data_IF_155972989415
#
_entry.id   IF_155972989415
#
_cell.length_a   1.000
_cell.length_b   1.000
_cell.length_c   1.000
_cell.angle_alpha   90.00
_cell.angle_beta   90.00
_cell.angle_gamma   90.00
#
_symmetry.space_group_name_H-M   'P 1'
#
loop_
_entity.id
_entity.type
_entity.pdbx_description
1 polymer ?
#
# COMPACT_ATOMS: atom_id res chain seq x y z
N UNK A 1 -17.93 -79.06 -44.28
CA UNK A 1 -16.54 -78.59 -45.35
C UNK A 1 -16.85 -77.23 -44.62
N UNK A 2 -15.66 -76.33 -43.97
CA UNK A 2 -14.24 -76.53 -42.76
C UNK A 2 -14.35 -75.90 -42.22
N UNK A 3 -13.40 -76.50 -40.92
CA UNK A 3 -12.36 -75.73 -39.93
C UNK A 3 -12.44 -74.37 -39.85
N UNK A 4 -12.03 -73.40 -38.95
CA UNK A 4 -11.83 -73.64 -37.74
C UNK A 4 -11.30 -72.53 -36.98
N UNK A 5 -11.15 -72.34 -35.78
CA UNK A 5 -11.38 -71.66 -34.86
C UNK A 5 -9.82 -70.44 -35.07
N UNK A 6 -10.11 -69.61 -34.22
CA UNK A 6 -8.97 -69.19 -33.28
C UNK A 6 -9.32 -67.41 -32.66
N UNK A 7 -9.17 -67.14 -31.00
CA UNK A 7 -9.00 -66.56 -30.32
C UNK A 7 -7.85 -65.68 -30.60
N UNK A 8 -8.91 -64.26 -30.87
CA UNK A 8 -7.98 -62.51 -30.46
C UNK A 8 -8.73 -61.72 -30.13
N UNK A 9 -9.00 -61.82 -28.94
CA UNK A 9 -10.84 -60.54 -28.18
C UNK A 9 -10.08 -60.94 -26.62
N UNK A 10 -8.94 -60.53 -26.31
CA UNK A 10 -8.92 -60.50 -24.38
C UNK A 10 -7.71 -59.38 -24.38
N UNK A 11 -7.54 -58.25 -25.54
CA UNK A 11 -6.61 -57.36 -25.17
C UNK A 11 -6.75 -56.04 -25.41
N UNK A 12 -8.31 -55.99 -25.45
CA UNK A 12 -8.87 -54.58 -25.72
C UNK A 12 -9.58 -54.34 -24.50
N UNK A 13 -9.20 -53.00 -24.29
CA UNK A 13 -9.96 -52.20 -23.21
C UNK A 13 -10.04 -52.30 -21.53
N UNK A 14 -9.03 -53.00 -21.06
CA UNK A 14 -7.95 -52.86 -20.12
C UNK A 14 -7.51 -51.29 -19.59
N UNK A 15 -7.50 -50.44 -20.94
CA UNK A 15 -6.69 -49.10 -20.46
C UNK A 15 -7.55 -48.07 -20.11
N UNK A 16 -8.86 -47.83 -19.82
CA UNK A 16 -9.85 -46.94 -19.67
C UNK A 16 -9.81 -46.13 -18.49
N UNK A 17 -8.96 -46.56 -17.22
CA UNK A 17 -8.92 -46.27 -15.76
C UNK A 17 -7.83 -44.90 -15.37
N UNK A 18 -7.19 -44.91 -16.45
CA UNK A 18 -5.86 -44.09 -15.76
C UNK A 18 -5.62 -42.46 -16.34
N UNK A 19 -6.55 -42.04 -17.73
CA UNK A 19 -6.79 -40.73 -17.85
C UNK A 19 -7.18 -39.48 -17.35
N UNK A 20 -8.35 -39.72 -16.10
CA UNK A 20 -9.13 -38.99 -15.64
C UNK A 20 -8.07 -38.23 -14.55
N UNK A 21 -7.05 -38.09 -14.23
CA UNK A 21 -6.36 -37.54 -13.26
C UNK A 21 -5.35 -36.66 -13.71
N UNK A 22 -5.38 -36.28 -14.72
CA UNK A 22 -4.54 -35.06 -15.23
C UNK A 22 -5.45 -33.72 -15.96
N UNK A 23 -6.42 -32.96 -15.33
CA UNK A 23 -7.02 -31.98 -15.46
C UNK A 23 -7.68 -30.73 -14.72
N UNK A 24 -6.43 -30.61 -13.76
CA UNK A 24 -7.56 -29.51 -12.75
C UNK A 24 -6.17 -29.22 -12.10
N UNK A 25 -5.50 -28.97 -12.15
CA UNK A 25 -4.49 -28.07 -11.97
C UNK A 25 -5.15 -26.68 -12.20
N UNK A 26 -5.61 -26.16 -11.60
CA UNK A 26 -6.59 -24.20 -11.85
C UNK A 26 -5.02 -23.25 -12.04
N UNK A 27 -4.89 -23.16 -12.66
CA UNK A 27 -3.39 -21.59 -12.31
C UNK A 27 -3.95 -20.94 -11.31
N UNK A 28 -3.95 -21.22 -10.24
CA UNK A 28 -3.71 -19.66 -9.34
C UNK A 28 -2.43 -19.56 -9.35
N UNK A 29 -2.36 -18.81 -10.51
CA UNK A 29 -1.65 -18.13 -10.72
C UNK A 29 -1.33 -16.49 -9.43
N UNK A 30 -0.01 -16.41 -8.81
CA UNK A 30 -0.29 -15.42 -7.77
C UNK A 30 -0.45 -14.47 -8.41
N UNK A 31 -1.50 -13.37 -8.47
CA UNK A 31 -1.81 -12.08 -8.39
C UNK A 31 -1.02 -11.48 -7.60
N UNK A 32 0.53 -11.30 -8.07
CA UNK A 32 1.68 -10.36 -7.61
C UNK A 32 0.66 -9.19 -7.81
N UNK A 33 -0.08 -8.74 -6.69
CA UNK A 33 -0.54 -7.33 -6.41
C UNK A 33 0.66 -6.79 -6.83
N UNK A 34 0.26 -5.81 -7.70
CA UNK A 34 1.30 -5.11 -8.41
C UNK A 34 1.20 -3.47 -7.69
N UNK A 35 2.03 -3.56 -7.31
CA UNK A 35 1.80 -2.11 -6.32
C UNK A 35 1.70 -0.64 -7.08
N UNK A 36 0.97 -0.27 -7.37
CA UNK A 36 0.47 0.98 -8.29
C UNK A 36 1.48 1.81 -8.14
N UNK A 37 2.56 1.71 -9.35
CA UNK A 37 3.63 2.44 -9.09
C UNK A 37 3.02 4.82 -9.17
N UNK A 38 3.44 4.61 -8.33
CA UNK A 38 2.71 6.85 -8.19
C UNK A 38 3.98 7.35 -9.35
N UNK A 39 3.44 7.94 -9.94
CA UNK A 39 4.15 8.30 -11.46
C UNK A 39 4.58 9.97 -10.58
N UNK A 40 5.51 10.59 -11.25
CA UNK A 40 6.50 11.66 -10.72
C UNK A 40 5.74 12.83 -10.67
N UNK A 41 4.11 13.01 -11.17
CA UNK A 41 3.96 14.15 -11.44
C UNK A 41 2.83 13.93 -10.29
N UNK A 42 2.34 12.82 -9.29
CA UNK A 42 1.45 12.62 -8.38
C UNK A 42 2.52 12.74 -7.60
N UNK A 43 3.61 12.29 -7.35
CA UNK A 43 4.43 12.61 -6.21
C UNK A 43 4.72 13.76 -5.73
N UNK A 44 5.24 15.32 -6.92
CA UNK A 44 5.23 16.46 -6.59
C UNK A 44 4.12 17.12 -6.02
N UNK A 45 3.09 16.33 -6.69
CA UNK A 45 1.41 17.11 -6.28
C UNK A 45 1.60 16.85 -4.71
N UNK A 46 1.47 15.77 -4.74
CA UNK A 46 1.12 15.37 -2.79
C UNK A 46 2.57 16.07 -2.03
N UNK A 47 3.47 16.35 -2.59
CA UNK A 47 5.02 17.11 -1.81
C UNK A 47 4.55 18.34 -1.56
N UNK A 48 4.08 19.02 -2.58
CA UNK A 48 3.48 19.99 -2.73
C UNK A 48 2.49 20.63 -1.81
N UNK A 49 1.45 19.61 -2.14
CA UNK A 49 0.52 19.86 -1.00
C UNK A 49 0.94 19.42 1.09
N UNK A 50 2.12 18.86 0.49
CA UNK A 50 2.20 18.55 2.40
C UNK A 50 2.86 20.07 2.54
N UNK A 51 3.73 20.50 1.73
CA UNK A 51 4.62 21.72 1.62
C UNK A 51 3.38 23.45 2.35
N UNK A 52 2.68 23.22 1.04
CA UNK A 52 1.52 24.05 1.55
C UNK A 52 0.81 24.19 2.80
N UNK A 53 0.30 22.57 3.12
CA UNK A 53 -0.61 22.43 4.61
C UNK A 53 0.34 22.79 5.32
N UNK A 54 1.89 23.10 5.67
CA UNK A 54 2.93 23.11 6.73
C UNK A 54 2.94 24.50 6.76
N UNK A 55 3.05 25.79 5.71
CA UNK A 55 3.00 26.54 5.76
C UNK A 55 1.96 27.46 5.79
N UNK A 56 0.63 26.62 5.53
CA UNK A 56 -1.30 27.17 6.15
C UNK A 56 -1.02 27.40 7.23
N UNK A 57 -0.09 26.38 8.68
CA UNK A 57 -0.75 25.39 9.51
C UNK A 57 0.58 26.26 10.49
N UNK A 58 1.85 26.62 9.58
CA UNK A 58 2.97 27.24 11.16
C UNK A 58 2.60 28.56 11.14
N UNK A 59 3.34 28.61 12.06
CA UNK A 59 3.41 29.88 12.81
C UNK A 59 4.74 31.07 12.15
N UNK A 60 4.24 32.73 12.61
CA UNK A 60 5.08 33.22 11.95
C UNK A 60 7.00 32.78 11.87
N UNK A 61 7.10 32.06 13.34
CA UNK A 61 8.00 31.28 13.79
C UNK A 61 8.40 29.93 13.52
N UNK A 62 7.55 29.48 12.39
CA UNK A 62 7.36 28.02 11.70
C UNK A 62 7.01 26.94 12.10
N UNK A 63 6.37 26.87 13.67
CA UNK A 63 5.97 25.79 14.29
C UNK A 63 4.57 25.57 13.98
N UNK A 64 4.13 24.74 14.47
CA UNK A 64 2.22 24.54 14.26
C UNK A 64 2.36 23.40 15.46
N UNK A 65 1.42 23.42 15.88
CA UNK A 65 0.61 22.73 17.13
C UNK A 65 -0.44 21.58 16.28
N UNK A 66 -0.07 20.20 17.33
CA UNK A 66 -1.19 19.19 16.65
C UNK A 66 -0.77 18.04 18.23
N UNK A 67 -2.29 17.45 18.12
CA UNK A 67 -2.19 16.53 19.57
C UNK A 67 -1.28 15.25 19.09
N UNK A 68 -0.78 15.06 19.94
CA UNK A 68 0.22 13.71 20.07
C UNK A 68 -1.18 13.07 20.87
N UNK A 69 -1.43 11.82 20.51
CA UNK A 69 -2.43 11.07 21.11
C UNK A 69 -1.50 10.02 22.06
N UNK A 70 -0.16 9.39 21.61
CA UNK A 70 0.47 8.79 22.61
C UNK A 70 0.30 9.57 24.27
N UNK A 71 1.08 11.12 23.86
CA UNK A 71 1.57 11.67 25.27
C UNK A 71 -0.06 12.24 25.84
N UNK A 72 -1.39 12.57 25.11
CA UNK A 72 -2.87 12.79 25.35
C UNK A 72 -2.60 14.16 25.49
N UNK A 73 -1.51 15.26 24.29
CA UNK A 73 -0.85 16.50 25.07
C UNK A 73 -1.29 17.44 23.51
N UNK A 74 -1.29 18.66 23.52
CA UNK A 74 -1.09 19.63 22.43
C UNK A 74 0.50 20.05 22.40
N UNK A 75 0.76 19.65 21.56
CA UNK A 75 2.67 19.79 21.04
C UNK A 75 2.83 20.69 19.99
N UNK A 76 3.49 21.49 20.04
CA UNK A 76 4.25 22.08 18.81
C UNK A 76 5.60 21.51 18.30
N UNK A 77 5.75 21.92 17.32
CA UNK A 77 6.94 21.47 16.60
C UNK A 77 6.95 22.25 15.34
N UNK A 78 8.61 21.83 14.58
CA UNK A 78 8.96 21.90 13.17
C UNK A 78 8.58 21.13 12.62
N UNK A 79 8.59 21.13 11.04
CA UNK A 79 8.73 20.32 10.02
C UNK A 79 10.47 19.80 9.65
N UNK A 80 10.96 18.45 9.60
CA UNK A 80 11.91 18.21 9.78
C UNK A 80 12.22 18.19 8.49
N UNK A 81 13.39 18.80 8.24
CA UNK A 81 13.76 19.29 6.20
C UNK A 81 14.46 17.92 5.93
N UNK A 82 13.35 17.26 6.34
CA UNK A 82 13.50 15.48 4.98
C UNK A 82 12.92 15.18 3.65
N UNK A 83 13.13 14.94 3.20
CA UNK A 83 12.26 14.25 1.98
C UNK A 83 11.52 13.26 2.42
N UNK A 84 10.15 13.43 2.19
CA UNK A 84 9.30 12.70 2.75
C UNK A 84 9.27 11.66 1.87
N UNK A 85 9.25 10.23 2.43
CA UNK A 85 9.06 9.27 1.87
C UNK A 85 7.45 9.11 0.94
N UNK A 86 7.12 8.79 0.06
CA UNK A 86 6.00 8.74 -0.98
C UNK A 86 5.83 7.22 -0.65
N UNK A 87 4.08 7.03 -0.40
CA UNK A 87 3.54 6.04 -0.07
C UNK A 87 2.22 5.57 -0.50
N UNK A 88 2.13 4.64 -1.75
CA UNK A 88 0.88 4.90 -2.42
C UNK A 88 0.11 3.33 -1.40
N UNK A 89 -1.45 4.56 -1.32
CA UNK A 89 -2.75 3.98 -0.67
C UNK A 89 -3.64 3.93 -1.19
N UNK A 90 -4.51 3.29 -1.21
CA UNK A 90 -6.06 2.68 -1.86
C UNK A 90 -6.16 4.36 -2.48
N UNK A 91 -7.08 3.77 -3.50
CA UNK A 91 -8.12 4.76 -4.68
C UNK A 91 -7.73 6.12 -5.01
N UNK A 92 -5.55 5.36 -5.47
CA UNK A 92 -5.13 7.21 -5.88
C UNK A 92 -4.61 7.93 -4.13
N UNK A 93 -5.36 7.72 -3.17
CA UNK A 93 -4.57 8.21 -1.79
C UNK A 93 -2.92 8.17 -1.77
N UNK A 94 -2.31 8.48 -0.92
CA UNK A 94 -0.92 8.97 -0.86
C UNK A 94 -0.57 9.53 0.32
N UNK A 95 0.51 8.29 0.93
CA UNK A 95 0.81 8.64 2.66
C UNK A 95 2.10 9.09 2.34
N UNK A 96 2.16 10.40 2.63
CA UNK A 96 3.56 11.35 2.50
C UNK A 96 4.00 11.33 4.20
N UNK A 97 4.92 10.63 4.17
CA UNK A 97 5.61 10.85 5.46
C UNK A 97 6.32 11.19 5.35
N UNK A 98 6.67 12.45 6.76
CA UNK A 98 7.23 13.01 7.01
C UNK A 98 7.80 12.77 8.84
N UNK A 99 9.04 13.84 9.35
CA UNK A 99 9.17 13.76 11.03
C UNK A 99 8.84 15.06 11.09
N UNK A 100 8.76 15.05 12.05
CA UNK A 100 8.56 16.75 13.43
C UNK A 100 9.16 16.63 14.43
N UNK A 101 10.18 17.74 14.59
CA UNK A 101 11.03 17.82 15.76
C UNK A 101 10.28 18.80 16.65
N UNK A 102 9.63 18.33 17.97
CA UNK A 102 9.20 19.11 18.81
C UNK A 102 9.93 20.31 19.55
N UNK A 103 9.50 20.93 20.28
CA UNK A 103 9.95 21.96 20.91
C UNK A 103 11.05 21.37 22.14
N UNK A 104 10.71 20.14 22.78
CA UNK A 104 11.71 19.73 23.31
C UNK A 104 12.86 18.61 22.71
N UNK A 105 13.06 19.13 21.35
CA UNK A 105 13.82 18.51 20.64
C UNK A 105 13.44 16.81 20.38
N UNK A 106 12.44 16.77 20.16
CA UNK A 106 12.10 14.88 19.99
C UNK A 106 11.59 14.98 18.65
N UNK A 107 12.04 13.53 17.93
CA UNK A 107 12.21 13.42 16.73
C UNK A 107 10.76 12.00 16.33
N UNK A 108 9.50 12.95 15.91
CA UNK A 108 8.26 11.88 15.98
C UNK A 108 8.06 11.67 14.61
N UNK A 109 7.41 10.62 14.18
CA UNK A 109 6.71 10.26 12.71
C UNK A 109 5.68 11.24 12.41
N UNK A 110 5.56 11.69 11.72
CA UNK A 110 3.95 12.35 11.16
C UNK A 110 4.00 11.66 9.68
N UNK A 111 2.54 11.40 9.35
CA UNK A 111 2.08 10.90 8.28
C UNK A 111 0.82 11.36 7.66
N UNK A 112 1.08 11.73 6.67
CA UNK A 112 -0.23 12.57 6.05
C UNK A 112 -0.41 12.46 4.86
N UNK A 113 -2.05 11.86 5.35
CA UNK A 113 -2.82 11.30 3.90
C UNK A 113 -3.35 12.14 3.21
N UNK A 114 -2.40 12.27 1.90
CA UNK A 114 -3.20 12.85 1.02
C UNK A 114 -4.28 11.70 0.17
N UNK A 115 -5.38 12.73 -0.57
CA UNK A 115 -6.46 12.16 -1.49
C UNK A 115 -6.24 12.88 -2.93
N UNK A 116 -6.81 12.53 -3.81
CA UNK A 116 -6.55 13.06 -5.45
C UNK A 116 -8.10 14.25 -5.15
N UNK A 117 -8.25 15.18 -5.75
CA UNK A 117 -9.69 16.37 -5.37
C UNK A 117 -8.57 16.79 -6.89
N UNK A 118 -9.65 17.07 -7.85
CA UNK A 118 -9.72 17.59 -9.05
C UNK A 118 -8.18 17.06 -10.19
N UNK A 119 -7.56 18.13 -9.95
CA UNK A 119 -6.29 18.12 -10.77
C UNK A 119 -4.88 17.74 -9.59
N UNK A 120 -5.09 17.87 -8.48
CA UNK A 120 -4.25 18.23 -6.94
C UNK A 120 -4.92 17.43 -5.96
N UNK A 121 -4.22 17.28 -5.02
CA UNK A 121 -4.33 16.63 -3.79
C UNK A 121 -4.61 17.17 -2.51
N UNK A 122 -5.62 16.74 -1.56
CA UNK A 122 -5.72 17.05 -0.17
C UNK A 122 -5.29 16.42 1.08
N UNK A 123 -4.57 17.12 2.10
CA UNK A 123 -4.67 15.92 3.17
C UNK A 123 -6.13 16.25 4.12
N UNK A 124 -6.70 14.94 4.53
CA UNK A 124 -7.30 14.70 5.06
C UNK A 124 -7.32 13.97 6.46
N UNK A 125 -6.00 12.98 6.76
CA UNK A 125 -5.80 12.82 7.82
C UNK A 125 -4.03 13.22 7.88
N UNK A 126 -4.04 13.13 9.36
CA UNK A 126 -2.63 13.94 10.14
C UNK A 126 -2.46 12.25 10.96
N UNK A 127 -1.46 12.19 10.95
CA UNK A 127 -1.09 10.86 11.99
C UNK A 127 0.16 11.25 12.66
N UNK A 128 0.10 11.60 13.77
CA UNK A 128 1.18 11.77 14.65
C UNK A 128 1.89 10.58 15.15
N UNK A 129 2.91 10.37 15.45
CA UNK A 129 3.66 9.50 16.44
C UNK A 129 3.27 7.89 16.68
N UNK A 130 2.79 8.09 15.18
CA UNK A 130 1.65 6.76 15.18
C UNK A 130 2.01 5.79 14.32
N UNK A 131 3.21 5.42 13.20
CA UNK A 131 3.82 5.12 12.18
C UNK A 131 3.47 3.35 11.91
N UNK A 132 2.82 2.92 13.48
CA UNK A 132 2.36 1.17 13.28
C UNK A 132 1.53 1.21 13.23
N UNK A 133 0.18 2.30 12.94
CA UNK A 133 -0.98 2.28 12.58
C UNK A 133 -0.88 2.36 11.75
N UNK A 134 0.03 3.31 11.10
CA UNK A 134 -0.13 3.33 9.22
C UNK A 134 0.15 2.19 8.19
N UNK A 135 1.41 1.23 9.09
CA UNK A 135 1.96 0.24 8.49
C UNK A 135 0.98 -0.80 8.70
N UNK A 136 0.15 -1.15 9.62
CA UNK A 136 -1.08 -1.88 9.77
C UNK A 136 -2.44 -1.44 8.93
N UNK A 137 -2.77 -0.19 8.30
CA UNK A 137 -3.97 0.11 7.02
C UNK A 137 -3.31 0.02 5.97
N UNK A 138 -2.02 -0.43 6.19
CA UNK A 138 -1.16 -0.65 4.61
C UNK A 138 -0.76 -2.36 4.47
N UNK A 139 -1.51 -3.14 5.36
CA UNK A 139 -1.17 -4.56 5.40
C UNK A 139 0.87 -4.66 5.00
N UNK A 140 1.70 -3.94 5.81
CA UNK A 140 3.30 -4.00 6.34
C UNK A 140 3.21 -4.48 7.83
#
# INVERSE_FOLDING_TARGET
>A
MIFGETKFFVHARRGLAKFALAAMVCLVAPQAALAEEVSAEAKAKAQLTLAQWMKDRSDDTGKFYFVDRKANELVAGYSANVHPMIVPYKDGAIFVCSEVITENGDRITADFLTVPVGDGYKIVEVIMNNRPSVKKMMGM
#
